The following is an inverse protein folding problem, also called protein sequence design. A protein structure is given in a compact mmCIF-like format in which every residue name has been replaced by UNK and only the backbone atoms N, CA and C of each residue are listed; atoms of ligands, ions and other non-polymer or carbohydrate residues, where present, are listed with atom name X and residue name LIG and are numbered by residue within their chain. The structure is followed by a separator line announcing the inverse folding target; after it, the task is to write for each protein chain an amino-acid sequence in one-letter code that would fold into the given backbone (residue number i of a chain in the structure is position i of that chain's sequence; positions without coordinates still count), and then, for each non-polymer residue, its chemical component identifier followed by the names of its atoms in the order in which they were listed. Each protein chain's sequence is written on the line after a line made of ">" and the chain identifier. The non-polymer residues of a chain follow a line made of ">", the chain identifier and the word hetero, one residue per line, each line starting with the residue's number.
data_IF_836355840497
#
_entry.id   IF_836355840497
#
_cell.length_a   1.000
_cell.length_b   1.000
_cell.length_c   1.000
_cell.angle_alpha   90.00
_cell.angle_beta   90.00
_cell.angle_gamma   90.00
#
_symmetry.space_group_name_H-M   'P 1'
#
loop_
_entity.id
_entity.type
_entity.pdbx_description
1 polymer ?
#
# COMPACT_ATOMS: atom_id res chain seq x y z
N UNK A 1 -5.60 -11.67 -34.48
CA UNK A 1 -4.14 -12.50 -34.73
C UNK A 1 -3.54 -12.02 -33.82
N UNK A 2 -2.77 -12.72 -32.94
CA UNK A 2 -2.06 -12.76 -31.44
C UNK A 2 -0.90 -11.92 -32.13
N UNK A 3 -0.99 -10.71 -31.04
CA UNK A 3 0.55 -10.11 -31.39
C UNK A 3 1.90 -10.71 -31.29
N UNK A 4 2.80 -10.57 -32.47
CA UNK A 4 3.78 -11.12 -32.14
C UNK A 4 4.76 -11.20 -31.05
N UNK A 5 4.47 -9.47 -30.52
CA UNK A 5 5.51 -9.64 -29.16
C UNK A 5 5.22 -10.40 -28.16
N UNK A 6 3.61 -10.70 -28.05
CA UNK A 6 3.39 -11.52 -27.24
C UNK A 6 3.49 -13.00 -27.53
N UNK A 7 3.18 -13.35 -28.61
CA UNK A 7 3.59 -14.98 -28.89
C UNK A 7 5.36 -14.92 -28.99
N UNK A 8 5.95 -14.01 -29.12
CA UNK A 8 7.95 -14.18 -28.84
C UNK A 8 8.09 -14.44 -26.98
N UNK A 9 7.48 -13.73 -25.93
CA UNK A 9 7.50 -14.02 -24.80
C UNK A 9 6.70 -15.37 -24.54
N UNK A 10 5.81 -15.96 -25.08
CA UNK A 10 5.17 -16.78 -24.66
C UNK A 10 6.08 -18.45 -25.11
N UNK A 11 6.67 -18.19 -26.25
CA UNK A 11 7.61 -19.06 -27.29
C UNK A 11 9.46 -19.28 -25.87
N UNK A 12 9.39 -18.10 -25.61
CA UNK A 12 10.55 -18.01 -24.72
C UNK A 12 10.54 -18.25 -23.27
N UNK A 13 9.51 -19.24 -22.57
CA UNK A 13 9.47 -18.95 -21.70
C UNK A 13 8.81 -20.53 -21.15
N UNK A 14 9.36 -20.62 -19.73
CA UNK A 14 8.68 -22.15 -19.62
C UNK A 14 7.07 -21.84 -19.47
N UNK A 15 6.47 -23.47 -18.70
CA UNK A 15 5.08 -22.99 -18.56
C UNK A 15 4.41 -22.24 -17.95
N UNK A 16 3.61 -21.79 -18.36
CA UNK A 16 2.80 -20.45 -17.91
C UNK A 16 1.75 -20.92 -16.71
N UNK A 17 1.40 -20.22 -15.67
CA UNK A 17 0.33 -20.84 -15.08
C UNK A 17 -0.70 -19.51 -15.21
N UNK A 18 -0.21 -18.47 -15.41
CA UNK A 18 -1.24 -17.51 -15.33
C UNK A 18 -1.35 -16.91 -17.26
N UNK A 19 -2.78 -16.76 -17.72
CA UNK A 19 -3.19 -16.88 -18.71
C UNK A 19 -3.34 -15.04 -18.97
N UNK A 20 -3.80 -14.38 -18.07
CA UNK A 20 -4.21 -12.93 -18.53
C UNK A 20 -5.26 -13.15 -19.33
N UNK A 21 -5.49 -12.04 -19.80
CA UNK A 21 -6.60 -11.27 -20.60
C UNK A 21 -6.89 -12.04 -22.04
N UNK A 22 -7.58 -12.63 -22.26
CA UNK A 22 -8.07 -13.13 -23.91
C UNK A 22 -7.19 -12.13 -24.66
N UNK A 23 -6.80 -12.96 -26.18
CA UNK A 23 -6.45 -12.68 -27.53
C UNK A 23 -7.37 -11.07 -27.78
N UNK A 24 -8.59 -11.57 -27.98
CA UNK A 24 -9.40 -11.17 -28.30
C UNK A 24 -9.85 -9.23 -27.53
N UNK A 25 -9.65 -9.55 -25.76
CA UNK A 25 -9.91 -8.21 -25.65
C UNK A 25 -8.54 -7.73 -25.70
N UNK A 26 -7.07 -8.17 -25.73
CA UNK A 26 -6.09 -7.85 -25.80
C UNK A 26 -6.13 -6.63 -27.35
N UNK A 27 -6.87 -7.40 -27.91
CA UNK A 27 -6.25 -6.70 -29.56
C UNK A 27 -8.03 -5.72 -29.99
N UNK A 28 -8.56 -5.97 -28.98
CA UNK A 28 -9.33 -4.81 -28.48
C UNK A 28 -8.84 -3.32 -27.98
N UNK A 29 -7.95 -3.71 -26.83
CA UNK A 29 -7.56 -2.42 -25.97
C UNK A 29 -5.91 -2.17 -26.66
N UNK A 30 -5.17 -2.53 -27.90
CA UNK A 30 -4.46 -1.98 -28.24
C UNK A 30 -4.91 -1.30 -29.44
N UNK A 31 -5.74 -1.23 -30.13
CA UNK A 31 -6.69 0.17 -30.67
C UNK A 31 -7.24 0.77 -30.02
N UNK A 32 -7.41 0.99 -28.72
CA UNK A 32 -7.88 2.17 -28.19
C UNK A 32 -6.95 2.29 -27.01
N UNK A 33 -5.69 2.17 -26.25
CA UNK A 33 -4.83 2.26 -25.36
C UNK A 33 -3.79 2.58 -25.91
N UNK A 34 -2.83 3.61 -25.68
CA UNK A 34 -1.80 3.69 -26.97
C UNK A 34 -0.92 2.75 -25.19
N UNK A 35 -1.30 3.14 -24.17
CA UNK A 35 -0.41 2.40 -22.89
C UNK A 35 0.16 0.71 -22.87
N UNK A 36 -0.80 0.13 -23.46
CA UNK A 36 -0.67 -1.25 -23.69
C UNK A 36 0.84 -1.49 -25.09
N UNK A 37 0.40 -0.83 -25.92
CA UNK A 37 1.75 -0.64 -27.14
C UNK A 37 2.63 -0.75 -26.29
N UNK A 38 2.98 0.54 -25.42
CA UNK A 38 4.01 0.97 -24.74
C UNK A 38 5.05 -0.16 -23.91
N UNK A 39 3.92 -0.90 -23.23
CA UNK A 39 4.19 -1.81 -22.24
C UNK A 39 4.70 -3.02 -22.74
N UNK A 40 4.12 -3.37 -24.08
CA UNK A 40 4.62 -5.04 -24.79
C UNK A 40 6.02 -4.62 -25.90
N UNK A 41 6.09 -2.92 -25.65
CA UNK A 41 7.51 -2.87 -26.69
C UNK A 41 8.42 -2.35 -25.36
N UNK A 42 8.34 -2.21 -23.94
CA UNK A 42 9.00 -2.16 -22.86
C UNK A 42 9.29 -3.90 -22.22
N UNK A 43 8.75 -4.68 -22.44
CA UNK A 43 8.24 -6.13 -22.02
C UNK A 43 9.79 -6.68 -23.37
N UNK A 44 9.02 -6.85 -24.57
CA UNK A 44 10.34 -7.13 -25.50
C UNK A 44 11.78 -6.89 -25.08
N UNK A 45 12.36 -5.65 -24.59
CA UNK A 45 13.18 -4.56 -24.48
C UNK A 45 13.88 -5.22 -22.99
N UNK A 46 13.15 -5.29 -22.31
CA UNK A 46 13.39 -5.98 -20.57
C UNK A 46 14.05 -7.54 -21.30
N UNK A 47 12.58 -7.90 -21.82
CA UNK A 47 13.19 -9.98 -21.93
C UNK A 47 14.71 -9.69 -22.81
N UNK A 48 15.09 -9.27 -23.50
CA UNK A 48 16.66 -8.85 -24.65
C UNK A 48 17.48 -8.05 -23.45
N UNK A 49 16.90 -7.77 -22.38
CA UNK A 49 18.20 -7.63 -21.21
C UNK A 49 18.21 -8.40 -19.93
N UNK A 50 17.97 -9.14 -20.15
CA UNK A 50 17.67 -10.20 -18.72
C UNK A 50 18.87 -10.84 -18.91
N UNK A 51 19.94 -11.12 -17.58
CA UNK A 51 21.16 -11.51 -17.43
C UNK A 51 20.54 -13.26 -17.20
N UNK A 52 21.34 -13.64 -18.01
CA UNK A 52 21.82 -14.96 -18.73
C UNK A 52 21.38 -15.65 -17.79
N UNK A 53 21.75 -15.99 -16.32
CA UNK A 53 21.50 -16.47 -15.16
C UNK A 53 19.59 -17.05 -15.19
N UNK A 54 19.13 -15.52 -15.21
CA UNK A 54 17.82 -15.40 -14.93
C UNK A 54 16.92 -15.97 -16.47
N UNK A 55 17.45 -16.25 -17.11
CA UNK A 55 17.20 -15.52 -18.40
C UNK A 55 16.98 -17.95 -18.49
N UNK A 56 18.39 -17.97 -18.53
CA UNK A 56 18.12 -20.07 -18.27
C UNK A 56 16.79 -20.43 -17.45
N UNK A 57 16.85 -20.13 -16.04
CA UNK A 57 15.54 -19.94 -14.99
C UNK A 57 14.02 -19.85 -15.47
N UNK A 58 14.40 -19.06 -16.81
CA UNK A 58 12.71 -18.26 -17.07
C UNK A 58 12.58 -19.43 -18.11
N UNK A 59 13.67 -20.12 -19.10
CA UNK A 59 13.32 -21.00 -19.75
C UNK A 59 12.84 -22.26 -19.30
N UNK A 60 13.76 -22.52 -18.00
CA UNK A 60 13.76 -24.44 -17.43
C UNK A 60 12.73 -24.33 -16.34
N UNK A 61 11.83 -23.52 -16.06
CA UNK A 61 11.33 -23.51 -15.04
C UNK A 61 9.96 -23.21 -14.85
N UNK A 62 9.14 -23.58 -14.51
CA UNK A 62 7.34 -23.10 -14.83
C UNK A 62 7.66 -22.04 -13.91
N UNK A 63 6.24 -21.07 -14.07
CA UNK A 63 6.20 -19.40 -13.60
C UNK A 63 6.05 -20.04 -11.89
N UNK A 64 5.28 -20.62 -11.47
CA UNK A 64 5.23 -20.98 -9.92
C UNK A 64 6.67 -20.83 -9.51
N UNK A 65 7.44 -22.10 -10.05
CA UNK A 65 8.55 -22.47 -10.07
C UNK A 65 9.83 -21.79 -10.08
N UNK A 66 10.05 -20.30 -11.37
CA UNK A 66 10.61 -19.53 -10.76
C UNK A 66 10.35 -18.37 -9.97
N UNK A 67 8.92 -17.93 -9.94
CA UNK A 67 8.59 -17.29 -9.10
C UNK A 67 9.20 -17.85 -7.45
N UNK A 68 8.92 -18.97 -6.83
CA UNK A 68 9.60 -19.46 -6.31
C UNK A 68 11.51 -19.08 -5.34
N UNK A 69 11.87 -19.29 -6.73
CA UNK A 69 13.39 -18.58 -7.27
C UNK A 69 13.36 -17.59 -7.21
N UNK A 70 12.44 -16.53 -7.63
CA UNK A 70 13.30 -15.31 -7.30
C UNK A 70 12.55 -14.60 -5.57
N UNK A 71 12.05 -15.47 -5.25
CA UNK A 71 11.99 -15.24 -3.90
C UNK A 71 12.60 -15.89 -2.90
N UNK A 72 13.31 -16.78 -3.64
CA UNK A 72 13.88 -17.15 -2.07
C UNK A 72 14.81 -16.66 -1.23
N UNK A 73 15.75 -15.67 -1.18
CA UNK A 73 16.23 -14.99 -0.42
C UNK A 73 15.62 -14.01 0.63
N UNK A 74 14.43 -14.00 0.20
CA UNK A 74 13.58 -12.39 1.14
C UNK A 74 12.81 -13.04 1.25
N UNK A 75 12.51 -12.74 2.90
CA UNK A 75 11.43 -13.16 3.93
C UNK A 75 10.32 -12.60 3.20
N UNK A 76 9.11 -12.95 2.89
CA UNK A 76 8.00 -12.66 2.62
C UNK A 76 6.83 -12.84 3.88
N UNK A 77 6.37 -11.71 4.26
CA UNK A 77 5.62 -12.28 5.70
C UNK A 77 4.39 -12.30 5.32
N UNK A 78 3.67 -12.55 3.99
CA UNK A 78 2.34 -12.54 3.58
C UNK A 78 2.17 -14.12 3.70
N UNK A 79 0.81 -14.64 3.98
CA UNK A 79 0.91 -15.68 3.53
C UNK A 79 0.90 -16.55 1.98
N UNK A 80 1.43 -17.65 1.81
CA UNK A 80 2.09 -17.74 0.39
C UNK A 80 0.57 -17.55 -1.00
N UNK A 81 -0.42 -17.86 0.23
CA UNK A 81 -1.86 -18.08 -0.70
C UNK A 81 -2.66 -16.85 -1.40
N UNK A 82 -1.26 -15.36 -1.05
CA UNK A 82 -2.12 -13.62 -0.87
C UNK A 82 -0.78 -13.87 -2.10
N UNK A 83 0.46 -14.26 -2.18
CA UNK A 83 1.20 -13.57 -3.49
C UNK A 83 1.15 -13.66 -4.97
N UNK A 84 0.91 -12.87 -5.37
CA UNK A 84 0.83 -12.67 -6.76
C UNK A 84 1.21 -14.06 -7.60
N UNK A 85 0.78 -14.88 -8.67
CA UNK A 85 1.44 -15.82 -8.87
C UNK A 85 2.39 -15.70 -10.09
N UNK A 86 2.21 -14.60 -11.19
CA UNK A 86 2.31 -14.26 -12.40
C UNK A 86 3.77 -13.02 -11.78
N UNK A 87 4.94 -12.93 -13.03
CA UNK A 87 5.64 -12.66 -12.55
C UNK A 87 5.86 -11.22 -13.31
N UNK A 88 5.89 -10.27 -12.77
CA UNK A 88 5.77 -8.79 -14.16
C UNK A 88 7.39 -8.48 -14.57
N UNK A 89 7.25 -8.40 -16.15
CA UNK A 89 8.54 -7.58 -16.63
C UNK A 89 8.47 -6.97 -17.35
N UNK A 90 7.46 -5.87 -17.81
CA UNK A 90 7.68 -4.83 -17.91
C UNK A 90 5.57 -3.76 -17.28
N UNK A 91 5.61 -2.98 -17.21
CA UNK A 91 4.57 -2.23 -17.28
C UNK A 91 4.32 -1.09 -17.93
N UNK A 92 3.06 -0.03 -18.04
CA UNK A 92 2.60 1.22 -18.33
C UNK A 92 0.93 1.55 -18.24
N UNK A 93 1.03 2.56 -17.84
CA UNK A 93 -0.57 2.87 -17.39
C UNK A 93 -0.90 1.81 -16.31
N UNK A 94 -2.16 1.43 -16.40
CA UNK A 94 -2.87 0.12 -16.20
C UNK A 94 -2.08 -1.36 -16.31
N UNK A 95 -1.58 -1.03 -17.47
CA UNK A 95 -0.99 -2.66 -17.90
C UNK A 95 0.36 -3.46 -17.72
N UNK A 96 0.35 -4.83 -16.98
CA UNK A 96 1.41 -5.15 -16.61
C UNK A 96 1.54 -6.40 -17.66
N UNK A 97 2.70 -6.61 -18.23
CA UNK A 97 3.00 -8.05 -19.18
C UNK A 97 4.13 -8.71 -18.03
N UNK A 98 3.98 -9.96 -18.13
CA UNK A 98 4.26 -11.07 -17.44
C UNK A 98 5.29 -11.76 -18.08
N UNK A 99 6.32 -12.20 -17.47
CA UNK A 99 7.69 -12.86 -18.17
C UNK A 99 7.12 -13.89 -18.96
N UNK A 100 6.19 -14.63 -18.77
CA UNK A 100 5.33 -15.60 -19.49
C UNK A 100 4.07 -14.93 -20.76
N UNK A 101 4.52 -13.74 -20.89
CA UNK A 101 3.60 -13.23 -21.97
C UNK A 101 1.88 -13.06 -21.62
N UNK A 102 1.89 -12.90 -20.93
CA UNK A 102 0.41 -12.74 -20.39
C UNK A 102 0.45 -11.25 -20.08
N UNK A 103 -1.24 -10.69 -20.64
CA UNK A 103 -1.64 -9.05 -20.33
C UNK A 103 -2.26 -8.92 -19.13
N UNK A 104 -1.53 -8.59 -17.93
CA UNK A 104 -2.83 -7.90 -16.90
C UNK A 104 -3.03 -6.59 -16.86
N UNK A 105 -4.32 -6.36 -16.52
CA UNK A 105 -5.07 -5.00 -16.39
C UNK A 105 -4.99 -4.78 -14.82
N UNK A 106 -3.89 -3.84 -14.10
CA UNK A 106 -3.92 -3.74 -13.20
C UNK A 106 -4.93 -2.52 -12.26
N UNK A 107 -6.09 -2.66 -11.56
CA UNK A 107 -7.08 -2.31 -11.43
C UNK A 107 -6.68 -1.13 -9.68
N UNK A 108 -5.15 -0.79 -9.64
CA UNK A 108 -4.75 -0.14 -8.87
C UNK A 108 -4.23 -0.89 -7.57
N UNK A 109 -4.26 -1.91 -7.63
CA UNK A 109 -2.99 -2.85 -6.50
C UNK A 109 -3.46 -1.99 -5.40
N UNK A 110 -3.83 -2.50 -4.50
CA UNK A 110 -3.94 -1.71 -2.76
C UNK A 110 -4.34 -0.29 -2.82
N UNK A 111 -4.51 0.61 -4.25
CA UNK A 111 -4.50 1.67 -4.32
C UNK A 111 -3.13 2.50 -4.51
N UNK A 112 -2.01 2.43 -4.49
CA UNK A 112 -0.69 2.84 -4.24
C UNK A 112 -0.48 3.33 -5.85
N UNK A 113 -0.96 2.56 -6.96
CA UNK A 113 -0.87 3.47 -8.36
C UNK A 113 -1.49 4.06 -9.11
N UNK A 114 -1.82 4.94 -8.15
CA UNK A 114 -2.98 6.08 -9.00
C UNK A 114 -2.60 6.56 -9.73
N UNK A 115 -1.43 7.04 -10.42
CA UNK A 115 -1.34 7.21 -11.77
C UNK A 115 -0.57 6.26 -12.66
N UNK A 116 -0.72 4.98 -12.12
CA UNK A 116 -0.13 4.13 -13.31
C UNK A 116 0.96 3.22 -12.87
N UNK A 117 1.26 2.54 -13.85
CA UNK A 117 3.07 2.18 -14.11
C UNK A 117 3.84 3.03 -14.73
N UNK A 118 4.76 3.36 -14.58
CA UNK A 118 5.90 3.86 -15.21
C UNK A 118 5.54 5.67 -15.69
N UNK A 119 5.23 6.53 -14.28
CA UNK A 119 3.96 7.66 -14.99
C UNK A 119 5.07 8.47 -15.16
N UNK A 120 5.08 9.13 -16.82
CA UNK A 120 6.35 9.51 -17.50
C UNK A 120 6.39 10.93 -16.75
N UNK A 121 5.50 11.91 -16.13
CA UNK A 121 5.63 13.38 -15.43
C UNK A 121 6.74 12.89 -14.62
N UNK A 122 6.01 11.80 -13.17
CA UNK A 122 7.22 11.39 -12.19
C UNK A 122 7.99 11.32 -12.38
N UNK A 123 8.45 10.34 -13.32
CA UNK A 123 9.91 9.64 -13.71
C UNK A 123 10.64 10.66 -14.25
N UNK A 124 10.02 11.64 -15.08
CA UNK A 124 11.19 12.41 -15.37
C UNK A 124 11.31 13.95 -14.35
N UNK A 125 10.57 14.21 -13.49
CA UNK A 125 10.62 14.78 -12.74
C UNK A 125 11.84 14.41 -11.26
N UNK A 126 11.65 12.94 -10.97
CA UNK A 126 12.66 12.32 -10.89
C UNK A 126 14.55 11.99 -10.91
N UNK A 127 13.92 12.10 -12.60
CA UNK A 127 15.56 12.49 -13.24
C UNK A 127 16.44 13.72 -13.11
N UNK A 128 15.20 14.86 -12.50
CA UNK A 128 16.25 16.12 -12.23
C UNK A 128 17.45 16.35 -11.43
N UNK A 129 17.92 16.93 -11.41
CA UNK A 129 19.28 17.25 -10.24
C UNK A 129 18.06 17.49 -9.07
N UNK A 130 18.51 17.05 -7.97
CA UNK A 130 17.89 17.68 -6.45
C UNK A 130 18.95 17.79 -5.46
N UNK A 131 18.67 18.34 -4.48
CA UNK A 131 19.11 18.62 -3.39
C UNK A 131 18.90 17.67 -2.97
N UNK A 132 19.51 16.22 -1.75
CA UNK A 132 19.40 15.45 -0.85
C UNK A 132 19.76 15.73 0.08
N UNK A 133 19.37 17.05 0.97
CA UNK A 133 19.74 17.70 2.31
C UNK A 133 19.07 16.55 3.34
N UNK A 134 19.32 16.95 4.68
CA UNK A 134 18.99 16.91 5.43
C UNK A 134 17.67 16.63 5.69
N UNK A 135 16.73 16.05 6.37
CA UNK A 135 15.37 16.83 6.68
C UNK A 135 15.07 17.53 7.50
N UNK A 136 15.63 17.84 8.42
CA UNK A 136 15.91 18.98 9.27
C UNK A 136 16.14 20.18 8.96
N UNK A 137 17.01 20.25 7.41
CA UNK A 137 17.64 21.38 6.89
C UNK A 137 16.12 21.89 5.53
N UNK A 138 15.61 23.07 5.97
CA UNK A 138 14.80 23.68 5.23
C UNK A 138 14.76 23.99 3.73
N UNK A 139 13.87 23.40 2.92
CA UNK A 139 14.13 23.80 1.44
C UNK A 139 12.68 24.69 0.80
N UNK A 140 13.00 24.99 -0.06
CA UNK A 140 12.02 25.71 -1.15
C UNK A 140 11.12 24.69 -1.89
N UNK A 141 11.56 23.53 -2.07
CA UNK A 141 10.98 22.17 -2.23
C UNK A 141 9.86 22.04 -1.61
N UNK A 142 10.38 21.85 -0.10
CA UNK A 142 9.27 21.51 1.09
C UNK A 142 8.30 22.72 1.12
N UNK A 143 8.40 23.94 1.01
CA UNK A 143 7.39 24.74 0.77
C UNK A 143 6.41 24.67 -0.37
N UNK A 144 7.15 24.61 -1.57
CA UNK A 144 6.35 24.52 -2.30
C UNK A 144 5.33 23.26 -2.38
N UNK A 145 5.80 22.27 -2.31
CA UNK A 145 5.09 20.68 -1.56
C UNK A 145 3.96 20.94 -0.91
N UNK A 146 4.02 22.28 0.59
CA UNK A 146 2.95 21.97 1.27
C UNK A 146 1.99 22.96 0.44
N UNK A 147 2.30 23.88 0.20
CA UNK A 147 1.01 24.93 -0.94
C UNK A 147 0.53 24.16 -1.74
N UNK A 148 1.23 23.17 -2.33
CA UNK A 148 0.61 22.42 -3.45
C UNK A 148 -0.52 21.24 -2.72
N UNK A 149 -0.05 20.88 -1.57
CA UNK A 149 -0.73 19.94 -1.04
C UNK A 149 -2.08 20.89 0.10
N UNK A 150 -1.86 21.84 0.66
CA UNK A 150 -3.27 22.89 0.71
C UNK A 150 -4.01 23.10 -0.33
N UNK A 151 -3.65 23.59 -2.01
CA UNK A 151 -4.27 23.70 -3.00
C UNK A 151 -5.20 22.61 -3.19
N UNK A 152 -4.57 21.55 -3.43
CA UNK A 152 -5.36 20.29 -3.70
C UNK A 152 -6.33 19.11 -2.27
N UNK A 153 -5.83 19.41 -1.69
CA UNK A 153 -6.52 19.38 -0.49
C UNK A 153 -7.86 20.10 0.07
N UNK A 154 -7.79 21.21 -0.09
CA UNK A 154 -8.74 22.67 -0.24
C UNK A 154 -9.94 22.47 -1.49
N UNK A 155 -9.31 21.96 -2.75
CA UNK A 155 -10.05 22.69 -4.09
C UNK A 155 -11.43 22.34 -3.87
N UNK A 156 -11.97 21.04 -3.20
CA UNK A 156 -13.94 21.31 -3.52
C UNK A 156 -13.94 21.58 -1.87
N UNK A 157 -13.46 22.14 -1.24
CA UNK A 157 -13.98 22.86 0.56
C UNK A 157 -13.82 24.46 0.54
N UNK A 158 -12.88 24.96 -0.91
CA UNK A 158 -12.77 26.68 -0.65
C UNK A 158 -11.54 26.85 0.28
N UNK A 159 -10.89 25.89 1.11
CA UNK A 159 -9.64 26.34 2.04
C UNK A 159 -9.43 24.90 2.41
N UNK A 160 -8.06 24.53 2.46
CA UNK A 160 -7.62 23.66 3.12
C UNK A 160 -7.78 23.46 5.19
N UNK A 161 -8.55 22.43 5.06
CA UNK A 161 -8.58 22.09 6.91
C UNK A 161 -7.14 22.33 7.89
N UNK A 162 -5.53 21.92 7.37
CA UNK A 162 -5.00 21.40 7.48
C UNK A 162 -4.22 22.91 7.80
N UNK A 163 -3.56 23.37 8.51
CA UNK A 163 -2.17 24.63 8.31
C UNK A 163 -1.06 23.37 8.06
N UNK A 164 -0.95 22.06 9.09
CA UNK A 164 0.53 21.98 9.01
C UNK A 164 0.67 20.29 7.93
N UNK A 165 1.47 19.87 7.76
CA UNK A 165 1.28 18.25 7.02
C UNK A 165 3.15 17.56 7.64
N UNK A 166 2.75 16.05 8.07
CA UNK A 166 3.82 15.18 8.45
C UNK A 166 3.99 14.40 7.08
N UNK A 167 4.93 14.20 6.45
CA UNK A 167 5.17 12.77 5.30
C UNK A 167 5.97 11.76 6.00
N UNK A 168 5.72 10.69 5.70
CA UNK A 168 6.09 9.30 6.17
C UNK A 168 6.22 8.60 5.12
N UNK A 169 7.07 7.49 5.09
CA UNK A 169 7.27 6.44 4.08
C UNK A 169 6.34 5.43 3.58
N UNK A 170 4.97 5.08 4.67
CA UNK A 170 4.15 4.29 5.10
C UNK A 170 2.95 4.53 5.76
N UNK A 171 1.93 3.92 5.40
CA UNK A 171 0.86 3.77 6.20
C UNK A 171 0.59 3.40 7.63
N UNK A 172 1.37 2.89 8.07
CA UNK A 172 1.76 1.99 8.77
C UNK A 172 2.81 3.69 9.79
N UNK A 173 3.43 3.98 9.09
CA UNK A 173 3.91 5.34 10.00
C UNK A 173 3.69 6.21 10.05
N UNK A 174 2.48 6.56 9.09
CA UNK A 174 1.91 7.71 9.25
C UNK A 174 0.74 7.45 10.46
N UNK A 175 -0.21 6.37 10.74
CA UNK A 175 -0.77 6.06 12.29
C UNK A 175 -0.27 5.71 13.11
N UNK A 176 0.89 4.97 12.89
CA UNK A 176 1.75 4.92 14.27
C UNK A 176 1.91 6.12 14.72
N UNK A 177 2.67 7.89 14.23
CA UNK A 177 2.15 8.88 13.97
C UNK A 177 1.12 9.87 14.55
N UNK A 178 -0.07 9.55 14.11
CA UNK A 178 -1.59 9.83 14.59
C UNK A 178 -1.01 9.19 15.89
N UNK A 179 -1.68 8.07 16.09
CA UNK A 179 -1.87 7.42 17.28
C UNK A 179 -0.91 8.21 18.42
N UNK A 180 0.23 8.77 18.42
CA UNK A 180 0.87 9.42 19.20
C UNK A 180 0.74 10.71 19.27
N UNK A 181 0.30 11.32 18.60
CA UNK A 181 -0.84 12.61 18.80
C UNK A 181 -1.60 12.25 19.76
N UNK A 182 -2.27 11.45 19.13
CA UNK A 182 -3.59 11.04 20.28
C UNK A 182 -3.41 10.77 21.74
N UNK A 183 -2.26 10.26 21.64
CA UNK A 183 -1.95 9.40 22.83
C UNK A 183 -1.08 10.75 23.53
N UNK A 184 -0.46 11.76 23.25
CA UNK A 184 -0.08 12.92 24.30
C UNK A 184 -1.18 13.62 24.77
N UNK A 185 -2.38 13.47 23.52
CA UNK A 185 -3.69 14.26 24.13
C UNK A 185 -4.07 13.91 24.99
N UNK A 186 -4.02 12.16 24.79
CA UNK A 186 -5.32 11.11 25.82
C UNK A 186 -4.09 12.01 27.31
N UNK A 187 -3.08 11.75 27.40
CA UNK A 187 -2.13 11.92 28.35
C UNK A 187 -2.16 13.39 29.20
N UNK A 188 -2.30 14.63 28.46
CA UNK A 188 -2.82 15.96 29.04
C UNK A 188 -4.17 15.94 29.58
N UNK A 189 -5.10 14.92 29.19
CA UNK A 189 -6.73 14.87 29.44
C UNK A 189 -6.45 14.19 31.03
N UNK A 190 -5.62 12.98 30.66
CA UNK A 190 -5.30 12.16 32.53
C UNK A 190 -4.77 11.92 33.27
N UNK A 191 -3.55 13.14 33.07
CA UNK A 191 -2.18 13.05 34.06
C UNK A 191 -2.70 14.24 35.06
N UNK A 192 -2.08 14.49 36.21
CA UNK A 192 -2.53 15.34 37.51
C UNK A 192 -2.78 16.45 36.74
N UNK A 193 -3.83 17.54 37.25
CA UNK A 193 -4.71 18.53 37.09
C UNK A 193 -4.74 18.68 35.63
N UNK A 194 -4.82 16.95 35.10
CA UNK A 194 -6.15 17.22 33.58
C UNK A 194 -7.44 17.14 33.83
N UNK A 195 -7.98 17.23 33.27
CA UNK A 195 -9.59 17.33 33.64
C UNK A 195 -9.95 15.90 33.57
N UNK A 196 -9.71 14.77 33.43
CA UNK A 196 -10.11 13.72 32.91
C UNK A 196 -8.69 12.99 34.46
N UNK A 197 -8.02 13.74 35.04
CA UNK A 197 -7.24 13.17 35.84
C UNK A 197 -7.59 11.30 36.49
N UNK A 198 -6.67 10.55 35.96
CA UNK A 198 -6.53 9.24 36.77
C UNK A 198 -7.43 8.07 36.07
N UNK A 199 -7.93 8.72 35.12
CA UNK A 199 -9.01 8.00 34.33
C UNK A 199 -8.45 6.72 33.39
N UNK A 200 -8.45 6.19 32.61
CA UNK A 200 -8.09 5.00 32.01
C UNK A 200 -8.44 5.14 30.59
N UNK A 201 -7.41 5.11 29.83
CA UNK A 201 -7.76 4.91 28.32
C UNK A 201 -8.12 4.26 27.68
N UNK A 202 -9.64 4.27 26.82
CA UNK A 202 -9.38 3.44 26.01
C UNK A 202 -9.78 4.13 24.74
N UNK A 203 -8.83 3.12 23.88
CA UNK A 203 -8.85 3.60 22.10
C UNK A 203 -9.86 2.83 21.29
N UNK A 204 -10.65 3.75 20.73
CA UNK A 204 -12.07 3.63 19.75
C UNK A 204 -11.36 2.65 18.27
N UNK A 205 -11.58 2.00 17.48
CA UNK A 205 -10.98 1.80 16.59
C UNK A 205 -12.27 1.19 15.46
N UNK A 206 -12.52 1.51 14.66
CA UNK A 206 -13.29 0.49 13.73
C UNK A 206 -12.88 -1.00 13.10
N UNK A 207 -14.13 -1.76 13.89
CA UNK A 207 -14.03 -3.46 13.41
C UNK A 207 -14.07 -3.56 11.85
N UNK A 208 -13.36 -4.62 11.49
CA UNK A 208 -12.81 -5.60 10.05
C UNK A 208 -11.79 -4.35 9.84
N UNK A 209 -10.70 -3.07 10.44
CA UNK A 209 -10.26 -1.93 9.83
C UNK A 209 -9.05 -2.85 9.65
N UNK A 210 -8.03 -1.89 9.17
CA UNK A 210 -6.78 -2.42 8.70
C UNK A 210 -5.80 -1.08 9.36
N UNK A 211 -5.35 -0.91 9.62
CA UNK A 211 -4.45 0.37 9.74
C UNK A 211 -2.76 0.32 10.35
N UNK A 212 -2.27 -0.76 9.75
CA UNK A 212 -1.08 -1.59 9.49
C UNK A 212 -0.68 -2.45 10.17
N UNK A 213 0.83 -3.13 10.26
CA UNK A 213 1.65 -4.16 10.40
C UNK A 213 2.67 -3.70 11.21
N UNK A 214 2.66 -2.57 11.63
CA UNK A 214 3.65 -2.25 13.03
C UNK A 214 3.09 -2.12 13.78
N UNK A 215 3.52 -2.67 15.24
CA UNK A 215 3.32 -2.88 16.46
C UNK A 215 1.90 -1.64 16.95
N UNK A 216 1.91 -0.62 17.33
CA UNK A 216 0.63 0.31 17.61
C UNK A 216 -0.28 0.08 16.27
N UNK A 217 -0.38 0.52 14.96
CA UNK A 217 -1.00 0.17 13.85
C UNK A 217 -1.97 -1.25 14.13
N UNK A 218 -1.11 -2.22 14.33
CA UNK A 218 -2.16 -3.72 14.69
C UNK A 218 -2.64 -3.91 15.86
N UNK A 219 -2.27 -3.40 16.70
CA UNK A 219 -3.19 -3.29 17.65
C UNK A 219 -4.65 -3.14 17.61
N UNK A 220 -4.77 -1.82 16.32
CA UNK A 220 -6.06 -1.40 16.13
C UNK A 220 -6.24 -1.77 15.19
N UNK A 221 -6.06 -3.13 14.44
CA UNK A 221 -5.99 -3.40 13.19
C UNK A 221 -6.90 -4.40 13.38
N UNK A 222 -8.35 -4.49 13.19
CA UNK A 222 -9.20 -5.73 14.10
C UNK A 222 -9.02 -7.23 12.91
N UNK A 223 -8.85 -7.00 11.72
CA UNK A 223 -8.76 -7.53 10.89
C UNK A 223 -7.38 -8.97 10.21
N UNK A 224 -6.76 -8.02 11.81
CA UNK A 224 -4.99 -9.02 11.54
C UNK A 224 -4.81 -9.26 13.09
N UNK A 225 -5.10 -8.62 14.11
CA UNK A 225 -4.94 -8.40 15.26
C UNK A 225 -5.49 -10.63 16.14
N UNK A 226 -6.37 -11.15 15.82
CA UNK A 226 -6.24 -12.32 16.21
C UNK A 226 -4.85 -13.45 15.96
N UNK A 227 -4.65 -12.50 14.71
CA UNK A 227 -3.61 -13.68 14.17
C UNK A 227 -2.15 -13.38 15.26
N UNK A 228 -2.13 -11.99 15.46
CA UNK A 228 -1.24 -11.08 16.03
C UNK A 228 -0.96 -11.81 17.49
N UNK A 229 -2.18 -11.96 18.78
CA UNK A 229 -2.52 -12.35 19.69
C UNK A 229 -2.02 -13.86 19.70
N UNK A 230 -2.28 -14.83 19.16
CA UNK A 230 -1.89 -16.11 19.00
C UNK A 230 -0.32 -16.03 18.72
N UNK A 231 0.39 -15.20 17.76
CA UNK A 231 1.68 -15.52 17.04
C UNK A 231 2.83 -14.76 18.15
N UNK A 232 2.33 -13.46 18.99
CA UNK A 232 3.03 -12.76 18.99
C UNK A 232 3.02 -11.89 20.61
N UNK A 233 3.90 -12.62 21.20
CA UNK A 233 4.17 -12.66 23.06
C UNK A 233 3.95 -10.91 23.40
N UNK A 234 4.71 -9.96 22.47
CA UNK A 234 3.92 -8.68 22.70
C UNK A 234 2.42 -8.26 22.48
N UNK A 235 1.50 -9.04 22.07
CA UNK A 235 0.25 -9.02 22.28
C UNK A 235 -0.29 -9.97 23.37
N UNK A 236 0.11 -10.17 23.86
CA UNK A 236 -0.42 -10.88 24.90
C UNK A 236 -1.04 -9.91 26.02
N UNK A 237 -2.35 -10.14 26.64
CA UNK A 237 -2.85 -9.47 27.50
C UNK A 237 -4.40 -8.38 26.97
N UNK A 238 -4.82 -7.97 28.17
CA UNK A 238 -5.66 -7.09 27.93
C UNK A 238 -5.44 -5.97 27.22
N UNK A 239 -6.54 -5.73 25.80
CA UNK A 239 -6.33 -4.32 25.04
C UNK A 239 -7.55 -3.43 25.55
N UNK A 240 -6.83 -2.45 25.97
CA UNK A 240 -8.13 -1.42 26.07
C UNK A 240 -8.79 -0.34 24.54
N UNK A 241 -8.51 -1.53 23.46
CA UNK A 241 -9.07 -0.86 22.25
C UNK A 241 -10.51 -1.57 22.52
N UNK A 242 -11.87 -0.51 21.86
CA UNK A 242 -12.80 -1.02 21.30
C UNK A 242 -12.96 -0.87 20.33
N UNK A 243 -13.78 -1.89 19.47
CA UNK A 243 -14.15 -2.11 18.04
C UNK A 243 -15.42 -1.77 18.41
N UNK A 244 -15.97 -1.14 17.05
CA UNK A 244 -17.01 -0.26 16.37
C UNK A 244 -17.77 -0.61 15.33
N UNK A 245 -18.62 -1.51 14.81
CA UNK A 245 -19.09 -1.48 13.48
C UNK A 245 -19.10 -0.17 12.78
N UNK A 246 -18.50 -0.23 11.73
CA UNK A 246 -18.65 0.77 10.70
C UNK A 246 -19.94 1.53 10.41
N UNK A 247 -19.97 3.04 10.95
CA UNK A 247 -21.42 3.62 10.38
C UNK A 247 -22.46 3.10 11.49
N UNK A 248 -22.16 2.23 12.66
CA UNK A 248 -22.76 1.63 13.87
C UNK A 248 -22.99 2.78 14.71
N UNK A 249 -23.38 4.13 14.72
CA UNK A 249 -23.58 5.17 16.17
C UNK A 249 -24.32 4.70 16.77
N UNK A 250 -25.03 3.62 17.20
CA UNK A 250 -25.61 3.35 18.29
C UNK A 250 -24.16 2.77 19.13
N UNK A 251 -23.43 1.58 18.41
CA UNK A 251 -22.49 1.36 18.98
C UNK A 251 -21.38 2.11 19.45
N UNK A 252 -21.41 3.23 18.85
CA UNK A 252 -19.99 4.14 18.89
C UNK A 252 -21.14 5.04 20.22
N UNK A 253 -21.87 5.61 20.82
CA UNK A 253 -22.58 5.71 21.82
C UNK A 253 -22.37 4.91 22.93
N UNK A 254 -22.85 3.59 22.78
CA UNK A 254 -22.78 2.89 23.74
C UNK A 254 -21.07 2.72 24.47
N UNK A 255 -20.05 2.84 23.56
CA UNK A 255 -18.64 2.73 24.41
C UNK A 255 -18.07 4.12 24.60
N UNK A 256 -18.92 4.91 24.70
CA UNK A 256 -18.96 6.41 25.10
C UNK A 256 -19.67 6.50 26.75
N UNK A 257 -20.70 5.46 26.67
CA UNK A 257 -21.79 5.68 27.96
C UNK A 257 -20.95 4.65 28.79
N UNK A 258 -20.44 3.42 28.00
CA UNK A 258 -19.83 2.41 29.34
C UNK A 258 -18.37 3.33 29.55
N UNK A 259 -17.17 3.69 29.01
CA UNK A 259 -16.68 4.28 29.63
C UNK A 259 -16.78 5.68 30.96
N UNK A 260 -18.08 6.31 30.35
CA UNK A 260 -18.16 7.13 31.35
C UNK A 260 -18.93 6.54 32.84
N UNK A 261 -19.67 5.18 32.82
CA UNK A 261 -20.20 4.40 33.67
C UNK A 261 -18.44 3.31 34.31
N UNK A 262 -17.48 3.60 33.66
CA UNK A 262 -16.69 2.95 34.29
C UNK A 262 -15.04 3.52 34.80
N UNK A 263 -15.54 5.14 34.23
CA UNK A 263 -14.87 6.03 34.54
C UNK A 263 -13.84 6.21 33.43
N UNK A 264 -13.41 5.74 32.55
CA UNK A 264 -12.77 5.41 31.36
C UNK A 264 -12.63 7.51 30.40
N UNK A 265 -11.66 7.37 30.03
CA UNK A 265 -11.07 8.43 28.75
C UNK A 265 -11.15 8.09 27.52
N UNK A 266 -12.01 8.45 26.24
CA UNK A 266 -11.93 7.79 24.86
C UNK A 266 -11.14 8.69 24.30
N UNK A 267 -10.38 7.77 23.18
CA UNK A 267 -9.43 8.23 22.48
C UNK A 267 -9.85 7.81 21.23
N UNK A 268 -10.38 8.22 20.35
CA UNK A 268 -10.46 7.95 18.89
C UNK A 268 -9.52 7.59 17.64
#
# INVERSE_FOLDING_TARGET
>A
MMDTRIEQLRNSSGEADTHGLSNELVDSFLKIDPNLNIALDLAIKARENLDDEVEDLLVSLNESQFARELQKDFVNFYEPSTVNPYIPLAAKGPWIITTHGAVVHDNGGYGMLGMGHDPTEVMSSMSKSHVMANVMTPSVTHKRFADTLKREVGHTRGACPFDRFICMNSGSEYVTVAMRISDINARLMTDQEGPHQGKEIWTVALDSGFHGRTDRPASISSSCLPKYQKKLASFRGKSNVRFVIPNDIHGLKQVFSDADREGAFVEL
#
